data_IF_467424845472
#
_entry.id   IF_467424845472
#
_cell.length_a   1.000
_cell.length_b   1.000
_cell.length_c   1.000
_cell.angle_alpha   90.00
_cell.angle_beta   90.00
_cell.angle_gamma   90.00
#
_symmetry.space_group_name_H-M   'P 1'
#
loop_
_entity.id
_entity.type
_entity.pdbx_description
1 polymer ?
#
# COMPACT_ATOMS: atom_id res chain seq x y z
N UNK A 1 -21.74 -5.69 6.66
CA UNK A 1 -20.51 -6.35 6.75
C UNK A 1 -19.25 -6.14 6.06
N UNK A 2 -19.44 -5.95 4.34
CA UNK A 2 -18.02 -5.21 4.03
C UNK A 2 -17.24 -4.30 4.69
N UNK A 3 -17.99 -2.81 5.33
CA UNK A 3 -17.06 -1.85 5.65
C UNK A 3 -16.25 -2.31 7.19
N UNK A 4 -16.80 -3.31 7.59
CA UNK A 4 -15.77 -4.05 8.94
C UNK A 4 -14.50 -4.28 8.46
N UNK A 5 -14.30 -5.15 7.10
CA UNK A 5 -13.44 -5.87 7.13
C UNK A 5 -12.08 -4.75 6.62
N UNK A 6 -12.83 -3.97 5.68
CA UNK A 6 -11.97 -2.76 5.02
C UNK A 6 -11.05 -1.97 6.15
N UNK A 7 -11.82 -1.28 7.35
CA UNK A 7 -11.23 -0.76 8.44
C UNK A 7 -10.06 -1.27 9.28
N UNK A 8 -10.39 -2.76 8.87
CA UNK A 8 -9.19 -3.58 9.69
C UNK A 8 -7.69 -3.64 8.96
N UNK A 9 -7.96 -3.26 7.38
CA UNK A 9 -6.75 -3.45 6.51
C UNK A 9 -6.32 -2.03 6.72
N UNK A 10 -6.74 -0.74 7.07
CA UNK A 10 -5.86 0.17 6.82
C UNK A 10 -5.53 0.97 8.33
N UNK A 11 -5.98 -0.30 8.99
CA UNK A 11 -5.35 0.21 10.50
C UNK A 11 -3.73 -0.53 10.71
N UNK A 12 -3.18 -1.76 9.83
CA UNK A 12 -1.91 -1.82 9.54
C UNK A 12 -1.27 -1.35 9.17
N UNK A 13 -1.74 0.08 8.28
CA UNK A 13 -1.00 0.65 7.65
C UNK A 13 -0.40 1.95 8.56
N UNK A 14 -0.97 1.96 9.36
CA UNK A 14 -1.29 2.88 10.76
C UNK A 14 -0.19 2.37 11.96
N UNK A 15 -0.47 1.15 11.64
CA UNK A 15 0.68 0.29 12.83
C UNK A 15 1.90 0.27 12.09
N UNK A 16 1.86 -0.11 11.37
CA UNK A 16 3.53 -0.07 10.29
C UNK A 16 4.24 1.24 10.11
N UNK A 17 3.19 2.21 10.00
CA UNK A 17 3.58 3.66 10.14
C UNK A 17 4.10 4.16 11.22
N UNK A 18 3.72 3.48 12.62
CA UNK A 18 3.82 4.17 13.71
C UNK A 18 5.29 3.44 14.41
N UNK A 19 5.18 1.99 14.10
CA UNK A 19 6.01 1.39 14.47
C UNK A 19 7.68 1.53 13.54
N UNK A 20 6.87 2.20 12.46
CA UNK A 20 8.26 3.00 11.60
C UNK A 20 9.04 4.30 12.16
N UNK A 21 8.18 4.72 12.80
CA UNK A 21 8.25 6.40 13.65
C UNK A 21 9.06 6.20 14.75
N UNK A 22 8.59 4.88 15.14
CA UNK A 22 9.07 5.07 16.63
C UNK A 22 10.58 4.34 16.80
N UNK A 23 10.92 3.34 15.65
CA UNK A 23 12.28 2.91 15.28
C UNK A 23 13.20 3.67 14.95
N UNK A 24 12.75 4.87 13.93
CA UNK A 24 13.22 6.14 13.60
C UNK A 24 13.56 6.68 14.42
N UNK A 25 13.11 7.08 15.35
CA UNK A 25 13.22 7.77 16.65
C UNK A 25 14.26 7.39 17.69
N UNK A 26 13.84 5.79 18.12
CA UNK A 26 14.87 5.52 19.13
C UNK A 26 16.43 5.50 17.92
N UNK A 27 16.12 5.47 17.00
CA UNK A 27 17.72 5.68 16.09
C UNK A 27 18.12 7.36 15.74
N UNK A 28 17.56 7.78 16.76
CA UNK A 28 18.12 9.48 16.66
C UNK A 28 17.87 10.26 15.21
N UNK A 29 16.88 9.20 14.40
CA UNK A 29 16.23 9.77 13.16
C UNK A 29 15.35 10.82 13.50
N UNK A 30 15.02 11.39 12.98
CA UNK A 30 13.59 11.74 12.25
C UNK A 30 12.56 11.35 11.43
N UNK A 31 11.23 11.28 11.72
CA UNK A 31 10.23 11.35 10.60
C UNK A 31 10.56 11.03 9.11
N UNK A 32 10.76 9.81 8.80
CA UNK A 32 11.51 9.88 7.61
C UNK A 32 9.98 9.88 6.19
N UNK A 33 10.43 10.07 5.19
CA UNK A 33 9.51 9.93 3.93
C UNK A 33 8.32 8.67 3.85
N UNK A 34 9.14 7.72 3.82
CA UNK A 34 8.22 5.99 4.52
C UNK A 34 7.52 6.01 5.20
N UNK A 35 8.01 6.57 6.16
CA UNK A 35 6.66 6.72 7.55
C UNK A 35 5.88 7.11 7.38
N UNK A 36 6.20 8.93 6.83
CA UNK A 36 4.99 9.35 6.07
C UNK A 36 3.78 9.12 5.55
N UNK A 37 4.35 8.06 4.68
CA UNK A 37 3.79 7.62 3.38
C UNK A 37 2.70 6.54 3.71
N UNK A 38 3.20 5.68 4.70
CA UNK A 38 2.28 4.88 5.78
C UNK A 38 1.43 5.02 6.58
N UNK A 39 1.56 6.57 7.03
CA UNK A 39 0.54 7.38 8.21
C UNK A 39 -0.12 7.83 7.33
N UNK A 40 0.11 8.66 5.92
CA UNK A 40 -0.81 9.39 5.48
C UNK A 40 -2.05 8.41 4.95
N UNK A 41 -1.18 7.56 4.26
CA UNK A 41 -2.35 6.06 3.15
C UNK A 41 -2.65 5.12 4.46
N UNK A 42 -2.76 4.91 5.37
CA UNK A 42 -3.72 4.20 6.55
C UNK A 42 -4.38 5.45 6.87
N UNK A 43 -4.18 6.48 7.39
CA UNK A 43 -5.41 7.41 7.42
C UNK A 43 -6.23 8.14 6.93
N UNK A 44 -6.34 8.24 5.35
CA UNK A 44 -7.06 8.16 4.28
C UNK A 44 -7.32 7.03 4.23
N UNK A 45 -7.31 5.93 4.11
CA UNK A 45 -7.88 4.65 3.71
C UNK A 45 -8.45 4.36 5.16
N UNK A 46 -8.64 4.72 6.01
CA UNK A 46 -9.17 5.15 7.40
C UNK A 46 -10.59 5.54 6.87
N UNK A 47 -10.40 6.75 7.04
CA UNK A 47 -11.44 7.75 6.47
C UNK A 47 -12.53 7.32 5.16
N UNK A 48 -11.51 6.59 3.90
CA UNK A 48 -12.53 6.51 2.38
C UNK A 48 -13.13 4.86 3.25
N UNK A 49 -12.64 4.51 3.85
CA UNK A 49 -13.18 3.20 4.50
C UNK A 49 -14.34 3.01 5.04
N UNK A 50 -14.27 3.72 6.63
CA UNK A 50 -15.47 4.86 7.20
C UNK A 50 -16.80 5.29 6.32
N UNK A 51 -15.91 6.64 5.90
CA UNK A 51 -16.98 7.80 5.42
C UNK A 51 -16.83 7.36 4.32
N UNK A 52 -16.58 7.15 3.06
CA UNK A 52 -16.18 7.50 1.69
C UNK A 52 -16.20 5.96 0.86
N UNK A 53 -17.23 5.17 1.67
CA UNK A 53 -17.32 4.12 0.83
C UNK A 53 -17.42 3.33 -0.44
N UNK A 54 -18.22 4.64 -1.34
CA UNK A 54 -18.07 4.57 -3.00
C UNK A 54 -16.65 4.65 -3.22
N UNK A 55 -15.60 5.35 -2.75
CA UNK A 55 -14.13 5.66 -3.36
C UNK A 55 -13.34 4.48 -2.82
N UNK A 56 -13.59 4.07 -1.22
CA UNK A 56 -12.93 2.80 -1.39
C UNK A 56 -12.31 1.89 -2.08
N UNK A 57 -13.03 1.26 -3.05
CA UNK A 57 -12.56 0.03 -4.29
C UNK A 57 -11.73 1.12 -5.05
N UNK A 58 -11.74 1.99 -5.40
CA UNK A 58 -10.73 3.12 -6.22
C UNK A 58 -9.65 2.86 -5.99
N UNK A 59 -10.02 3.75 -4.68
CA UNK A 59 -8.43 3.99 -3.41
C UNK A 59 -7.92 2.56 -3.08
N UNK A 60 -8.65 1.42 -2.77
CA UNK A 60 -7.42 0.47 -2.49
C UNK A 60 -6.80 0.07 -3.74
N UNK A 61 -7.23 -0.33 -4.98
CA UNK A 61 -6.92 -0.76 -6.42
C UNK A 61 -5.68 0.00 -6.97
N UNK A 62 -5.53 1.64 -6.50
CA UNK A 62 -4.88 3.05 -7.04
C UNK A 62 -3.04 2.45 -5.68
N UNK A 63 -3.57 2.70 -4.90
CA UNK A 63 -2.52 2.13 -3.50
C UNK A 63 -2.26 0.82 -3.74
N UNK A 64 -2.75 0.19 -3.88
CA UNK A 64 -2.33 -1.42 -4.00
C UNK A 64 -1.25 -1.82 -4.98
N UNK A 65 -1.97 -1.13 -6.48
CA UNK A 65 -1.06 -1.05 -7.45
C UNK A 65 0.36 -0.35 -7.16
N UNK A 66 0.57 1.22 -6.70
CA UNK A 66 1.24 1.67 -6.53
C UNK A 66 2.01 1.14 -5.13
N UNK A 67 2.20 0.41 -4.52
CA UNK A 67 2.88 0.10 -3.72
C UNK A 67 3.30 -1.92 -3.78
N UNK A 68 2.40 -2.38 -5.06
CA UNK A 68 3.24 -3.38 -5.59
C UNK A 68 4.21 -3.24 -6.35
N UNK A 69 4.08 -2.60 -7.16
CA UNK A 69 5.23 -1.81 -7.99
C UNK A 69 6.21 -1.50 -7.61
N UNK A 70 6.00 -0.48 -6.32
CA UNK A 70 7.39 0.03 -6.02
C UNK A 70 8.18 -1.20 -4.87
N UNK A 71 7.51 -2.39 -4.33
CA UNK A 71 7.93 -3.55 -3.79
C UNK A 71 8.67 -4.42 -4.53
N UNK A 72 7.94 -4.76 -5.86
CA UNK A 72 8.60 -5.51 -6.88
C UNK A 72 9.86 -4.67 -7.45
N UNK A 73 9.84 -3.58 -7.62
CA UNK A 73 10.83 -2.78 -8.04
C UNK A 73 12.00 -3.00 -7.53
N UNK A 74 11.96 -2.81 -5.98
CA UNK A 74 12.90 -3.16 -4.67
C UNK A 74 13.48 -4.43 -4.55
N UNK A 75 12.66 -5.16 -5.03
CA UNK A 75 12.91 -6.69 -4.55
C UNK A 75 13.80 -6.90 -5.90
N UNK A 76 13.19 -6.49 -7.20
CA UNK A 76 14.68 -6.67 -8.31
C UNK A 76 15.61 -5.52 -8.38
N UNK A 77 15.62 -4.65 -7.35
CA UNK A 77 16.98 -4.14 -7.22
C UNK A 77 17.86 -4.79 -6.05
N UNK A 78 16.98 -5.38 -5.29
CA UNK A 78 18.02 -6.38 -4.44
C UNK A 78 18.71 -7.67 -4.72
N UNK A 79 18.13 -7.79 -6.14
CA UNK A 79 18.69 -9.10 -6.92
C UNK A 79 19.96 -8.25 -7.71
N UNK A 80 20.17 -6.49 -7.75
CA UNK A 80 21.38 -6.44 -8.88
C UNK A 80 20.36 -5.60 -10.11
N UNK A 81 19.35 -5.81 -10.29
CA UNK A 81 18.09 -5.61 -11.45
C UNK A 81 17.90 -4.24 -11.36
N UNK A 82 18.87 -3.05 -11.26
CA UNK A 82 18.53 -1.48 -11.67
C UNK A 82 18.18 -0.94 -12.58
N UNK A 83 16.64 -2.00 -12.24
CA UNK A 83 15.36 -0.95 -13.53
C UNK A 83 15.12 0.59 -13.07
N UNK A 84 15.70 1.12 -12.49
CA UNK A 84 15.15 2.32 -11.91
C UNK A 84 16.67 3.31 -12.09
N UNK A 85 16.74 4.20 -13.08
CA UNK A 85 17.89 4.84 -12.65
C UNK A 85 18.05 5.54 -11.72
N UNK A 86 18.95 5.98 -10.76
CA UNK A 86 19.57 5.95 -9.72
C UNK A 86 20.31 7.22 -10.14
N UNK A 87 19.78 8.54 -10.30
CA UNK A 87 20.23 9.78 -10.87
C UNK A 87 21.33 10.43 -9.72
N UNK A 88 22.48 10.09 -9.50
CA UNK A 88 23.53 10.77 -9.03
C UNK A 88 24.16 10.38 -7.60
N UNK A 89 23.23 9.42 -7.30
CA UNK A 89 23.99 9.05 -5.66
C UNK A 89 25.24 8.64 -5.56
N UNK A 90 25.88 9.04 -4.88
CA UNK A 90 27.24 8.90 -4.31
C UNK A 90 27.48 7.30 -3.91
N UNK A 91 28.22 6.28 -4.53
CA UNK A 91 27.99 4.84 -4.57
C UNK A 91 28.58 4.78 -3.21
N UNK A 92 28.56 5.28 -1.97
CA UNK A 92 29.07 5.54 -0.66
C UNK A 92 27.78 6.09 0.47
N UNK A 93 26.65 6.04 -0.24
CA UNK A 93 25.44 6.49 0.47
C UNK A 93 24.89 4.85 0.78
N UNK A 94 24.41 4.86 2.07
CA UNK A 94 23.43 3.41 2.65
C UNK A 94 22.61 3.51 1.62
N UNK A 95 22.39 3.20 0.88
CA UNK A 95 21.69 2.32 -0.33
C UNK A 95 19.60 3.15 -0.27
N UNK A 96 20.02 4.79 -0.38
CA UNK A 96 18.77 5.38 -0.36
C UNK A 96 18.40 5.97 -1.38
N UNK A 97 18.02 4.12 -2.33
CA UNK A 97 16.98 4.50 -3.58
C UNK A 97 15.73 4.15 -3.19
N UNK A 98 14.88 5.00 -3.67
CA UNK A 98 13.88 5.71 -2.93
C UNK A 98 13.11 5.52 -4.76
N UNK A 99 11.41 5.49 -4.67
CA UNK A 99 10.70 5.14 -5.45
C UNK A 99 9.79 6.60 -4.68
N UNK A 100 9.30 8.08 -5.02
CA UNK A 100 8.52 8.61 -4.57
C UNK A 100 8.89 9.00 -3.35
N UNK A 101 9.69 8.52 -2.59
CA UNK A 101 10.27 8.63 -1.39
C UNK A 101 9.96 7.49 -0.69
N UNK A 102 9.25 6.38 -1.09
CA UNK A 102 9.59 4.95 -0.37
C UNK A 102 10.51 4.22 -1.06
N UNK A 103 11.07 3.56 0.11
CA UNK A 103 12.38 3.08 0.21
C UNK A 103 12.87 1.65 -0.70
N UNK A 104 13.72 1.19 -1.67
CA UNK A 104 13.83 -0.25 -2.12
C UNK A 104 14.83 -0.99 -1.47
N UNK A 105 14.95 -0.88 -0.33
CA UNK A 105 15.51 -2.08 0.69
C UNK A 105 14.67 -3.00 0.62
N UNK A 106 15.49 -4.43 0.90
CA UNK A 106 14.96 -5.49 0.43
C UNK A 106 13.60 -5.84 1.84
N UNK A 107 13.84 -5.38 3.15
CA UNK A 107 12.67 -4.95 4.56
C UNK A 107 11.68 -4.58 3.55
N UNK A 108 11.71 -3.61 3.36
CA UNK A 108 10.58 -2.65 3.17
C UNK A 108 9.70 -2.87 1.39
N UNK A 109 10.52 -3.37 0.79
CA UNK A 109 10.34 -4.15 -0.97
C UNK A 109 8.88 -4.75 -0.38
N UNK A 110 9.54 -5.98 0.60
CA UNK A 110 8.44 -6.82 0.78
C UNK A 110 7.36 -6.51 1.81
N UNK A 111 7.42 -5.49 2.35
CA UNK A 111 6.41 -4.69 3.05
C UNK A 111 5.59 -4.27 2.25
N UNK A 112 6.44 -3.28 1.18
CA UNK A 112 5.31 -2.77 0.02
C UNK A 112 4.61 -3.72 -0.78
N UNK A 113 5.35 -4.98 -0.88
CA UNK A 113 4.90 -5.75 -1.76
C UNK A 113 3.72 -6.66 -1.02
N UNK A 114 3.73 -6.92 0.28
CA UNK A 114 2.66 -7.44 0.75
C UNK A 114 1.36 -6.19 1.42
N UNK A 115 1.38 -5.30 1.89
CA UNK A 115 0.72 -4.49 1.74
C UNK A 115 0.22 -4.11 0.41
N UNK A 116 0.33 -4.07 -0.63
CA UNK A 116 -0.07 -3.89 -2.32
C UNK A 116 -0.74 -4.64 -2.22
N UNK A 117 -0.56 -5.95 -2.56
CA UNK A 117 -0.80 -7.35 -2.65
C UNK A 117 -2.27 -7.27 -1.84
N UNK A 118 -1.97 -6.73 -0.74
CA UNK A 118 -3.70 -6.84 -0.40
C UNK A 118 -4.17 -6.25 -0.57
N UNK A 119 -3.95 -4.79 -0.47
CA UNK A 119 -4.90 -3.80 -0.91
C UNK A 119 -5.53 -4.14 -2.58
N UNK A 120 -4.84 -4.69 -3.49
CA UNK A 120 -5.23 -5.09 -4.40
C UNK A 120 -6.16 -6.42 -4.17
N UNK A 121 -6.27 -7.37 -3.59
CA UNK A 121 -7.01 -8.29 -3.33
C UNK A 121 -8.62 -7.67 -3.23
N UNK A 122 -8.49 -6.82 -2.05
CA UNK A 122 -9.80 -6.32 -1.49
C UNK A 122 -10.58 -5.44 -2.31
N UNK A 123 -9.71 -4.71 -3.45
CA UNK A 123 -10.36 -3.46 -4.35
C UNK A 123 -10.48 -5.00 -5.63
N UNK A 124 -10.27 -6.28 -6.00
CA UNK A 124 -10.88 -6.73 -6.38
C UNK A 124 -11.92 -7.62 -6.19
N UNK A 125 -11.95 -8.25 -5.03
CA UNK A 125 -12.82 -9.22 -4.35
C UNK A 125 -14.29 -8.07 -4.90
N UNK A 126 -14.15 -6.80 -4.42
CA UNK A 126 -15.25 -5.62 -4.32
C UNK A 126 -15.93 -6.25 -5.94
N UNK A 127 -15.31 -6.56 -6.41
CA UNK A 127 -16.07 -6.40 -7.85
C UNK A 127 -16.75 -7.55 -8.07
N UNK A 128 -16.32 -8.76 -8.18
CA UNK A 128 -16.90 -10.53 -8.28
C UNK A 128 -18.26 -10.17 -7.22
N UNK A 129 -18.09 -9.95 -5.72
CA UNK A 129 -19.66 -9.65 -4.82
C UNK A 129 -20.31 -8.74 -5.74
N UNK A 130 -20.70 -7.50 -6.30
CA UNK A 130 -21.10 -6.64 -7.03
C UNK A 130 -21.67 -7.35 -8.32
N UNK A 131 -21.01 -8.41 -9.24
CA UNK A 131 -21.41 -9.14 -10.08
C UNK A 131 -21.96 -10.27 -9.81
N UNK A 132 -22.33 -10.89 -9.04
CA UNK A 132 -23.33 -11.53 -8.40
C UNK A 132 -24.50 -11.61 -8.46
N UNK A 133 -24.99 -10.53 -7.45
CA UNK A 133 -25.37 -9.95 -7.13
C UNK A 133 -26.31 -9.65 -8.23
N UNK A 134 -26.29 -8.88 -9.56
CA UNK A 134 -26.82 -8.39 -10.48
C UNK A 134 -27.64 -9.79 -11.32
N UNK A 135 -26.36 -10.72 -11.45
CA UNK A 135 -27.09 -12.00 -12.10
C UNK A 135 -27.79 -13.06 -11.28
N UNK A 136 -27.99 -12.90 -10.20
CA UNK A 136 -29.12 -13.44 -9.28
C UNK A 136 -30.82 -12.78 -9.19
N UNK A 137 -30.69 -11.73 -9.88
CA UNK A 137 -32.09 -11.14 -9.62
C UNK A 137 -33.41 -11.69 -10.80
N UNK A 138 -33.86 -12.41 -10.53
CA UNK A 138 -34.98 -13.07 -11.46
C UNK A 138 -36.03 -12.27 -12.05
N UNK A 139 -35.75 -12.07 -13.54
CA UNK A 139 -36.77 -10.94 -14.11
C UNK A 139 -37.88 -12.02 -13.96
N UNK A 140 -39.26 -10.87 -12.94
CA UNK A 140 -40.29 -11.25 -12.89
C UNK A 140 -40.97 -11.46 -14.76
N UNK A 141 -41.09 -12.27 -14.32
CA UNK A 141 -41.74 -12.49 -16.06
C UNK A 141 -43.48 -12.27 -15.40
N UNK A 142 -44.14 -11.23 -15.85
CA UNK A 142 -45.64 -11.02 -15.99
C UNK A 142 -46.29 -11.73 -16.97
#
# INVERSE_FOLDING_TARGET
MLSERNTHYWLWFLLFGVVSALVSASQGQGITTETLWLLITGFIGLIVGIFLHALARPFDLVIGLLFTIVGLLGILHAFGLNLVATSGVAPNAIDNTAILGLSLSLPYALIHTLLGLTSLSHGLRARVATSRVAVSTPTAVE
#
